data_IF_330346585713
#
_entry.id   IF_330346585713
#
_cell.length_a   1.000
_cell.length_b   1.000
_cell.length_c   1.000
_cell.angle_alpha   90.00
_cell.angle_beta   90.00
_cell.angle_gamma   90.00
#
_symmetry.space_group_name_H-M   'P 1'
#
loop_
_entity.id
_entity.type
_entity.pdbx_description
1 polymer ?
#
# COMPACT_ATOMS: atom_id res chain seq x y z
N UNK A 1 -54.33 6.34 -23.77
CA UNK A 1 -52.63 5.36 -24.21
C UNK A 1 -51.79 6.31 -23.79
N UNK A 2 -51.79 7.49 -24.54
CA UNK A 2 -50.05 8.12 -24.35
C UNK A 2 -49.39 9.08 -22.76
N UNK A 3 -50.56 9.08 -22.45
CA UNK A 3 -50.35 9.49 -20.50
C UNK A 3 -49.91 8.36 -19.88
N UNK A 4 -50.49 7.23 -20.13
CA UNK A 4 -50.44 5.84 -19.14
C UNK A 4 -49.15 5.41 -19.78
N UNK A 5 -48.83 5.25 -20.95
CA UNK A 5 -47.28 5.27 -21.63
C UNK A 5 -46.29 6.05 -20.74
N UNK A 6 -46.19 7.34 -20.76
CA UNK A 6 -45.51 8.35 -19.82
C UNK A 6 -45.30 8.08 -18.67
N UNK A 7 -46.62 8.01 -17.98
CA UNK A 7 -46.49 7.11 -16.13
C UNK A 7 -45.94 6.45 -16.20
N UNK A 8 -45.98 5.40 -16.92
CA UNK A 8 -45.69 3.90 -16.43
C UNK A 8 -43.77 3.76 -16.87
N UNK A 9 -43.46 4.95 -18.40
CA UNK A 9 -41.97 5.39 -18.10
C UNK A 9 -40.78 6.19 -17.15
N UNK A 10 -41.82 6.67 -17.15
CA UNK A 10 -41.63 8.16 -15.64
C UNK A 10 -41.13 7.30 -14.24
N UNK A 11 -42.17 6.12 -14.06
CA UNK A 11 -42.51 5.16 -12.79
C UNK A 11 -41.10 4.29 -13.04
N UNK A 12 -40.79 3.70 -14.04
CA UNK A 12 -39.82 2.93 -14.07
C UNK A 12 -38.24 3.89 -14.22
N UNK A 13 -37.93 4.83 -14.64
CA UNK A 13 -36.73 5.67 -14.66
C UNK A 13 -37.26 6.29 -12.87
N UNK A 14 -38.21 6.43 -12.22
CA UNK A 14 -37.93 6.50 -11.14
C UNK A 14 -37.09 5.59 -9.88
N UNK A 15 -37.93 4.08 -10.65
CA UNK A 15 -37.51 3.16 -9.63
C UNK A 15 -36.14 2.64 -10.05
N UNK A 16 -35.49 2.93 -11.76
CA UNK A 16 -34.54 2.52 -11.90
C UNK A 16 -33.40 3.19 -11.58
N UNK A 17 -33.50 4.75 -11.27
CA UNK A 17 -32.71 5.71 -10.08
C UNK A 17 -32.73 5.48 -8.91
N UNK A 18 -33.36 5.41 -8.47
CA UNK A 18 -33.86 5.10 -6.87
C UNK A 18 -32.69 3.96 -6.81
N UNK A 19 -33.28 2.72 -7.75
CA UNK A 19 -32.37 1.72 -7.31
C UNK A 19 -30.95 1.64 -7.00
N UNK A 20 -30.38 2.01 -8.22
CA UNK A 20 -29.17 3.04 -8.14
C UNK A 20 -28.77 3.60 -6.96
N UNK A 21 -29.27 4.82 -6.50
CA UNK A 21 -29.06 5.44 -5.74
C UNK A 21 -28.66 4.40 -4.07
N UNK A 22 -29.85 3.39 -4.25
CA UNK A 22 -29.57 2.75 -2.79
C UNK A 22 -28.90 1.48 -3.12
N UNK A 23 -28.25 1.41 -4.30
CA UNK A 23 -27.08 0.33 -4.84
C UNK A 23 -25.70 0.74 -4.23
N UNK A 24 -25.79 2.03 -4.72
CA UNK A 24 -24.18 2.84 -4.25
C UNK A 24 -23.93 2.61 -2.13
N UNK A 25 -25.34 3.08 -1.87
CA UNK A 25 -24.95 3.27 -0.43
C UNK A 25 -24.73 1.86 0.40
N UNK A 26 -25.51 0.64 -0.56
CA UNK A 26 -25.29 -0.26 0.02
C UNK A 26 -24.03 -0.67 -0.54
N UNK A 27 -23.33 -0.85 -1.15
CA UNK A 27 -22.53 -1.30 -1.65
C UNK A 27 -21.22 -0.95 -1.05
N UNK A 28 -21.10 0.79 -0.57
CA UNK A 28 -20.29 1.49 0.71
C UNK A 28 -20.45 0.62 1.87
N UNK A 29 -21.83 0.45 2.35
CA UNK A 29 -21.73 0.06 3.50
C UNK A 29 -21.48 -1.15 4.27
N UNK A 30 -20.47 -2.12 3.28
CA UNK A 30 -19.81 -3.62 3.03
C UNK A 30 -18.54 -2.96 3.06
N UNK A 31 -17.79 -1.73 2.92
CA UNK A 31 -17.05 -0.96 2.68
C UNK A 31 -16.40 -0.61 3.76
N UNK A 32 -15.13 -1.15 4.86
CA UNK A 32 -14.73 -0.12 5.96
C UNK A 32 -12.98 -0.22 5.94
N UNK A 33 -12.77 1.13 5.76
CA UNK A 33 -11.23 1.49 5.88
C UNK A 33 -11.01 1.79 6.92
N UNK A 34 -11.58 1.19 7.96
CA UNK A 34 -11.47 1.53 9.43
C UNK A 34 -9.79 0.41 10.12
N UNK A 35 -8.27 1.10 9.36
CA UNK A 35 -7.57 0.24 9.62
C UNK A 35 -6.88 1.56 10.82
N UNK A 36 -6.64 1.10 11.69
CA UNK A 36 -5.86 1.91 12.79
C UNK A 36 -4.54 2.53 12.37
N UNK A 37 -4.13 2.56 11.20
CA UNK A 37 -2.83 2.36 10.80
C UNK A 37 -2.84 2.39 9.07
N UNK A 38 -3.04 3.32 8.47
CA UNK A 38 -3.00 3.53 6.95
C UNK A 38 -3.15 4.55 6.02
N UNK A 39 -2.57 5.23 5.44
CA UNK A 39 -2.51 5.31 4.05
C UNK A 39 -0.73 5.10 3.43
N UNK A 40 -1.19 5.21 2.34
CA UNK A 40 0.55 5.18 1.52
C UNK A 40 1.17 5.93 -0.17
N UNK A 41 1.71 7.59 0.81
CA UNK A 41 2.09 7.73 -0.21
C UNK A 41 3.55 6.95 -0.83
N UNK A 42 3.16 7.05 -2.10
CA UNK A 42 4.13 6.38 -3.50
C UNK A 42 4.45 7.36 -4.15
N UNK A 43 5.50 8.10 -4.28
CA UNK A 43 5.95 9.37 -4.84
C UNK A 43 6.46 8.72 -6.31
N UNK A 44 5.96 7.87 -7.55
CA UNK A 44 6.10 7.38 -8.56
C UNK A 44 6.64 8.22 -10.24
N UNK A 45 8.25 8.65 -9.28
CA UNK A 45 8.90 9.54 -10.34
C UNK A 45 8.51 10.78 -10.86
N UNK A 46 8.96 11.57 -11.58
CA UNK A 46 9.48 12.98 -11.53
C UNK A 46 7.78 14.03 -11.52
N UNK A 47 6.72 13.20 -11.69
CA UNK A 47 5.46 14.25 -12.14
C UNK A 47 4.06 13.56 -10.93
N UNK A 48 4.22 12.48 -11.00
CA UNK A 48 2.80 12.14 -10.00
C UNK A 48 3.00 11.37 -8.28
N UNK A 49 2.12 11.70 -7.79
CA UNK A 49 2.07 10.71 -6.37
C UNK A 49 1.06 10.27 -6.52
N UNK A 50 0.93 8.81 -5.60
CA UNK A 50 -0.16 8.09 -4.94
C UNK A 50 -0.60 7.94 -4.21
N UNK A 51 -1.89 7.70 -3.47
CA UNK A 51 -2.18 7.23 -2.52
C UNK A 51 -3.16 6.35 -2.08
N UNK A 52 -2.08 4.90 -1.44
CA UNK A 52 -3.22 3.60 -1.34
C UNK A 52 -3.82 3.78 -0.11
N UNK A 53 -5.04 3.45 -0.34
CA UNK A 53 -6.17 2.96 0.78
C UNK A 53 -6.15 1.24 0.97
N UNK A 54 -6.37 0.69 1.94
CA UNK A 54 -7.02 -0.62 2.16
C UNK A 54 -8.13 -0.29 2.99
N UNK A 55 -8.98 -1.88 2.38
CA UNK A 55 -10.68 -1.49 3.40
C UNK A 55 -11.15 -3.19 3.32
N UNK A 56 -10.97 -3.53 4.09
CA UNK A 56 -12.17 -5.00 4.71
C UNK A 56 -13.53 -4.24 4.26
N UNK A 57 -14.07 -6.11 3.48
CA UNK A 57 -15.32 -5.88 3.41
C UNK A 57 -15.88 -7.16 3.91
N UNK A 58 -17.24 -6.67 4.19
CA UNK A 58 -18.20 -7.73 4.83
C UNK A 58 -18.72 -7.97 3.14
N UNK A 59 -17.82 -9.37 2.40
CA UNK A 59 -18.75 -9.86 1.47
C UNK A 59 -19.21 -9.28 0.33
N UNK A 60 -18.49 -8.43 0.20
CA UNK A 60 -18.27 -8.37 -1.34
C UNK A 60 -18.29 -8.68 -2.72
N UNK A 61 -19.62 -9.26 -3.07
CA UNK A 61 -19.70 -9.94 -4.20
C UNK A 61 -18.70 -9.08 -5.47
N UNK A 62 -18.74 -9.64 -6.66
CA UNK A 62 -17.63 -9.56 -7.69
C UNK A 62 -18.51 -8.57 -9.10
N UNK A 63 -19.79 -8.71 -8.41
CA UNK A 63 -20.72 -7.97 -9.52
C UNK A 63 -20.77 -6.16 -8.62
N UNK A 64 -20.84 -6.37 -7.52
CA UNK A 64 -20.65 -5.05 -6.40
C UNK A 64 -19.37 -4.85 -6.56
N UNK A 65 -18.20 -5.27 -6.38
CA UNK A 65 -17.15 -4.52 -6.93
C UNK A 65 -16.97 -3.69 -8.41
N UNK A 66 -17.41 -4.65 -9.18
CA UNK A 66 -17.51 -4.19 -10.12
C UNK A 66 -18.15 -2.81 -10.79
N UNK A 67 -19.16 -2.75 -10.32
CA UNK A 67 -20.30 -2.09 -9.71
C UNK A 67 -19.33 -0.37 -9.51
N UNK A 68 -18.45 -0.66 -8.26
CA UNK A 68 -17.38 0.29 -7.69
C UNK A 68 -16.28 0.96 -8.96
N UNK A 69 -15.65 -0.02 -10.02
CA UNK A 69 -14.41 0.25 -10.76
C UNK A 69 -15.25 1.01 -11.71
N UNK A 70 -16.93 -0.13 -12.11
CA UNK A 70 -17.48 0.96 -13.83
C UNK A 70 -18.04 2.01 -13.00
N UNK A 71 -18.73 2.61 -11.77
CA UNK A 71 -19.28 4.05 -11.60
C UNK A 71 -18.43 5.35 -12.12
N UNK A 72 -18.93 5.99 -12.40
CA UNK A 72 -18.56 7.48 -12.28
C UNK A 72 -18.22 7.52 -10.64
N UNK A 73 -17.68 7.71 -9.98
CA UNK A 73 -17.43 8.05 -8.73
C UNK A 73 -16.18 8.98 -8.45
N UNK A 74 -16.61 9.99 -7.99
CA UNK A 74 -15.37 11.30 -7.72
C UNK A 74 -15.44 10.41 -6.50
N UNK A 75 -13.92 10.99 -5.74
CA UNK A 75 -13.59 11.23 -4.43
C UNK A 75 -13.23 12.51 -3.87
N UNK A 76 -13.51 12.81 -2.81
CA UNK A 76 -12.79 13.69 -1.83
C UNK A 76 -11.96 13.48 -0.65
N UNK A 77 -11.05 13.50 -0.72
CA UNK A 77 -10.19 13.51 0.49
C UNK A 77 -10.46 14.49 1.64
N UNK A 78 -10.98 14.38 3.31
CA UNK A 78 -11.13 15.47 3.67
C UNK A 78 -9.99 15.99 4.86
N UNK A 79 -9.15 16.78 5.24
CA UNK A 79 -8.39 17.10 6.49
C UNK A 79 -9.15 18.50 7.23
N UNK A 80 -8.41 18.67 8.35
CA UNK A 80 -9.11 19.66 9.00
C UNK A 80 -8.89 20.87 8.39
N UNK A 81 -8.68 21.77 7.30
CA UNK A 81 -8.43 22.52 6.81
C UNK A 81 -8.34 22.74 4.65
N UNK A 82 -8.12 21.75 4.50
CA UNK A 82 -7.58 21.48 3.26
C UNK A 82 -8.76 19.96 2.72
N UNK A 83 -9.29 20.56 1.20
CA UNK A 83 -9.83 19.19 0.59
C UNK A 83 -9.17 19.12 -0.32
N UNK A 84 -9.33 17.86 -1.02
CA UNK A 84 -8.44 17.84 -2.34
C UNK A 84 -9.78 16.41 -2.90
N UNK A 85 -10.00 17.27 -4.18
CA UNK A 85 -10.99 16.95 -5.16
C UNK A 85 -10.35 15.66 -6.21
N UNK A 86 -10.49 14.44 -7.04
CA UNK A 86 -9.87 13.54 -7.66
C UNK A 86 -11.05 13.08 -8.42
N UNK A 87 -10.55 13.04 -9.68
CA UNK A 87 -11.26 13.01 -11.12
C UNK A 87 -11.42 11.12 -11.06
N UNK A 88 -12.31 10.72 -11.45
CA UNK A 88 -12.71 9.12 -11.76
C UNK A 88 -11.55 8.65 -12.13
N UNK A 89 -10.56 9.09 -12.92
CA UNK A 89 -9.52 8.95 -13.90
C UNK A 89 -8.18 8.82 -12.64
N UNK A 90 -8.43 9.50 -11.77
CA UNK A 90 -7.07 9.30 -10.58
C UNK A 90 -7.65 8.39 -10.01
N UNK A 91 -8.98 7.46 -10.14
CA UNK A 91 -8.84 6.17 -9.29
C UNK A 91 -8.85 4.56 -9.87
N UNK A 92 -8.39 3.86 -8.85
CA UNK A 92 -7.86 2.74 -9.08
C UNK A 92 -8.43 1.92 -7.69
N UNK A 93 -9.33 0.96 -8.57
CA UNK A 93 -9.62 0.04 -7.61
C UNK A 93 -8.62 -1.67 -7.71
N UNK A 94 -8.90 -2.52 -6.57
CA UNK A 94 -8.33 -3.52 -6.83
C UNK A 94 -8.85 -4.24 -6.20
N UNK A 95 -8.66 -5.39 -6.03
CA UNK A 95 -9.06 -6.43 -4.67
C UNK A 95 -8.01 -6.92 -4.52
N UNK A 96 -7.84 -6.81 -2.84
CA UNK A 96 -6.18 -7.56 -2.24
C UNK A 96 -5.98 -9.04 -3.01
N UNK A 97 -4.98 -9.44 -2.81
CA UNK A 97 -4.51 -10.35 -2.91
C UNK A 97 -5.54 -11.27 -1.05
N UNK A 98 -5.85 -12.55 -1.52
CA UNK A 98 -6.25 -12.64 -0.74
C UNK A 98 -5.35 -13.75 0.78
N UNK A 99 -4.24 -13.45 0.52
CA UNK A 99 -2.92 -13.62 1.37
C UNK A 99 -2.59 -12.79 2.29
N UNK A 100 -3.17 -11.39 1.27
CA UNK A 100 -3.13 -10.06 1.74
C UNK A 100 -3.79 -10.06 3.13
N UNK A 101 -5.29 -9.23 2.59
CA UNK A 101 -6.20 -9.37 2.90
C UNK A 101 -7.09 -10.18 2.10
N UNK A 102 -7.93 -11.19 3.05
CA UNK A 102 -8.97 -11.76 3.09
C UNK A 102 -10.59 -10.88 2.54
N UNK A 103 -10.91 -10.95 1.69
CA UNK A 103 -12.14 -10.01 1.08
C UNK A 103 -11.93 -8.92 1.26
N UNK A 104 -10.47 -8.31 1.04
CA UNK A 104 -10.13 -7.01 1.18
C UNK A 104 -10.28 -6.12 -0.18
N UNK A 105 -9.83 -4.92 -0.24
CA UNK A 105 -10.19 -4.21 -1.45
C UNK A 105 -9.13 -3.19 -1.05
N UNK A 106 -8.54 -2.38 -1.89
CA UNK A 106 -7.24 -1.70 -1.79
C UNK A 106 -8.21 -0.65 -3.25
N UNK A 107 -7.64 0.72 -2.82
CA UNK A 107 -7.67 2.12 -3.55
C UNK A 107 -6.73 2.79 -3.99
N UNK A 108 -6.11 2.72 -4.87
CA UNK A 108 -4.88 4.13 -5.26
C UNK A 108 -5.74 5.36 -6.07
N UNK A 109 -5.18 6.04 -5.54
CA UNK A 109 -5.19 7.61 -5.90
C UNK A 109 -4.57 8.38 -6.61
N UNK A 110 -4.26 8.47 -7.38
CA UNK A 110 -3.30 9.13 -8.42
C UNK A 110 -3.56 10.76 -7.67
N UNK A 111 -2.37 11.46 -7.32
CA UNK A 111 -2.61 12.88 -6.92
C UNK A 111 -1.38 13.47 -7.83
N UNK A 112 -2.00 14.62 -8.01
CA UNK A 112 -0.94 15.45 -8.91
C UNK A 112 -0.01 16.11 -7.82
N UNK A 113 1.36 16.58 -8.17
CA UNK A 113 2.42 16.83 -7.80
C UNK A 113 2.01 18.11 -6.48
N UNK A 114 2.33 18.07 -5.82
CA UNK A 114 2.00 19.25 -4.53
C UNK A 114 2.78 19.02 -3.33
N UNK A 115 3.78 20.00 -3.48
CA UNK A 115 4.47 20.10 -1.92
C UNK A 115 4.09 19.58 -0.73
N UNK A 116 2.56 19.94 -0.49
CA UNK A 116 1.67 20.14 0.20
C UNK A 116 1.37 18.84 0.65
N UNK A 117 0.82 18.00 -0.02
CA UNK A 117 0.57 16.75 0.70
C UNK A 117 1.38 15.52 1.33
N UNK A 118 2.64 15.90 1.72
CA UNK A 118 3.47 15.04 2.71
C UNK A 118 2.80 15.96 4.46
N UNK A 119 2.28 16.90 4.10
CA UNK A 119 1.70 17.90 5.22
C UNK A 119 0.42 17.55 5.64
N UNK A 120 -0.72 17.06 4.60
CA UNK A 120 -1.96 17.00 4.74
C UNK A 120 -2.41 15.72 5.56
N UNK A 121 -2.92 15.89 6.81
CA UNK A 121 -3.53 14.53 7.53
C UNK A 121 -4.95 14.67 7.18
N UNK A 122 -5.24 13.62 6.17
CA UNK A 122 -6.69 13.48 6.06
C UNK A 122 -7.47 12.71 6.38
N UNK A 123 -8.44 13.18 7.55
CA UNK A 123 -9.82 12.58 8.49
C UNK A 123 -10.66 11.57 7.63
N UNK A 124 -11.04 11.63 6.56
CA UNK A 124 -12.16 11.77 5.56
C UNK A 124 -12.10 11.02 4.28
N UNK A 125 -12.75 10.51 3.84
CA UNK A 125 -12.89 9.87 2.34
C UNK A 125 -14.32 10.30 2.35
N UNK A 126 -14.61 10.98 1.09
CA UNK A 126 -16.05 11.34 0.55
C UNK A 126 -15.89 10.37 -1.12
N UNK A 127 -16.85 9.45 -1.25
CA UNK A 127 -17.24 9.02 -2.25
C UNK A 127 -18.71 9.57 -2.85
N UNK A 128 -18.71 10.17 -4.07
CA UNK A 128 -19.78 10.59 -4.66
C UNK A 128 -20.29 10.14 -6.08
N UNK A 129 -21.20 9.45 -6.34
CA UNK A 129 -21.93 9.04 -7.57
C UNK A 129 -23.29 9.79 -7.43
N UNK A 130 -23.08 10.34 -8.93
CA UNK A 130 -24.60 10.87 -9.06
C UNK A 130 -25.08 12.15 -8.17
N UNK A 131 -26.01 11.65 -7.37
CA UNK A 131 -25.96 12.80 -6.34
C UNK A 131 -26.15 12.42 -4.96
N UNK A 132 -25.14 10.81 -4.74
CA UNK A 132 -25.30 10.43 -3.50
C UNK A 132 -23.88 10.35 -3.14
N UNK A 133 -23.40 10.85 -1.75
CA UNK A 133 -22.88 11.00 -0.98
C UNK A 133 -22.67 10.13 0.02
N UNK A 134 -21.30 9.81 0.20
CA UNK A 134 -20.89 8.64 1.54
C UNK A 134 -19.61 8.92 1.93
N UNK A 135 -19.82 9.37 3.31
CA UNK A 135 -18.60 9.67 4.28
C UNK A 135 -18.05 8.46 4.98
N UNK A 136 -16.59 8.35 4.76
CA UNK A 136 -16.26 7.33 5.99
C UNK A 136 -14.79 8.04 6.27
N UNK A 137 -14.80 7.25 8.16
CA UNK A 137 -13.35 7.91 7.90
C UNK A 137 -11.96 7.05 7.98
N UNK A 138 -10.92 7.54 7.93
CA UNK A 138 -9.60 7.30 7.52
C UNK A 138 -8.70 7.62 7.83
N UNK A 139 -7.61 6.92 8.56
CA UNK A 139 -6.58 6.84 9.31
C UNK A 139 -5.35 6.91 8.82
N UNK A 140 -4.46 8.06 7.96
CA UNK A 140 -3.38 8.13 7.53
C UNK A 140 -2.33 7.27 8.21
N UNK A 141 -1.37 6.93 7.35
CA UNK A 141 0.06 7.03 7.77
C UNK A 141 0.98 7.91 6.08
N UNK A 142 1.98 8.39 6.17
CA UNK A 142 2.73 8.93 5.32
C UNK A 142 4.06 7.97 5.23
N UNK A 143 4.26 7.34 4.18
CA UNK A 143 5.31 6.59 3.83
C UNK A 143 6.15 7.49 3.18
N UNK A 144 7.57 7.26 3.71
CA UNK A 144 8.66 7.50 2.69
C UNK A 144 8.65 7.40 1.48
N UNK A 145 9.26 8.47 0.47
CA UNK A 145 9.53 8.45 -1.02
C UNK A 145 10.24 7.03 -0.77
N UNK A 146 9.55 6.54 -2.48
CA UNK A 146 10.40 5.32 -2.82
C UNK A 146 11.80 6.04 -3.46
N UNK A 147 12.93 5.34 -2.53
CA UNK A 147 14.44 5.87 -3.74
C UNK A 147 14.54 5.09 -4.38
N UNK A 148 14.97 5.53 -6.12
CA UNK A 148 15.49 5.02 -7.02
C UNK A 148 16.58 4.54 -6.61
N UNK A 149 17.51 3.12 -7.52
CA UNK A 149 18.58 2.91 -7.43
C UNK A 149 19.79 4.10 -7.32
N UNK A 150 20.27 4.15 -6.36
CA UNK A 150 21.47 5.03 -5.68
C UNK A 150 22.75 4.21 -5.72
N UNK A 151 24.11 4.43 -6.47
CA UNK A 151 25.22 4.18 -6.16
C UNK A 151 25.09 2.42 -6.51
N UNK A 152 24.41 1.90 -7.34
CA UNK A 152 24.22 0.63 -7.75
C UNK A 152 23.55 -0.29 -6.53
N UNK A 153 22.65 0.37 -5.51
CA UNK A 153 22.12 -0.39 -4.53
C UNK A 153 20.75 0.12 -5.06
N UNK A 154 19.55 -1.46 -4.51
CA UNK A 154 18.39 -1.12 -4.36
C UNK A 154 17.77 -2.05 -3.92
N UNK A 155 16.48 -2.21 -3.12
CA UNK A 155 15.94 -2.98 -2.71
C UNK A 155 15.10 -4.02 -4.00
N UNK A 156 15.54 -5.05 -3.87
CA UNK A 156 15.00 -6.50 -4.85
C UNK A 156 13.57 -7.00 -4.66
N UNK A 157 13.49 -7.15 -3.24
CA UNK A 157 12.49 -7.21 -3.26
C UNK A 157 12.21 -7.22 -1.81
N UNK A 158 10.27 -6.48 -1.95
CA UNK A 158 9.75 -6.21 -1.22
C UNK A 158 9.20 -7.14 0.65
N UNK A 159 8.74 -6.60 1.18
CA UNK A 159 8.83 -7.59 3.05
C UNK A 159 8.59 -9.15 2.71
N UNK A 160 9.52 -9.83 2.41
CA UNK A 160 9.48 -11.60 3.12
C UNK A 160 8.42 -11.65 4.29
N UNK A 161 7.06 -11.55 4.11
CA UNK A 161 6.64 -11.91 5.30
C UNK A 161 5.99 -13.10 5.70
N UNK A 162 5.53 -13.44 7.02
CA UNK A 162 4.53 -14.64 6.86
C UNK A 162 3.36 -14.40 6.52
N UNK A 163 2.73 -14.76 5.50
CA UNK A 163 1.32 -14.96 4.64
C UNK A 163 0.50 -15.06 5.76
N UNK A 164 0.33 -15.13 6.78
CA UNK A 164 -0.85 -15.68 7.47
C UNK A 164 -1.00 -14.97 8.81
N UNK A 165 -2.07 -14.94 9.48
CA UNK A 165 -2.67 -14.60 11.08
C UNK A 165 -1.54 -14.83 12.13
N UNK A 166 -0.68 -13.60 12.36
CA UNK A 166 0.12 -13.33 13.39
C UNK A 166 -0.27 -13.05 14.68
N UNK A 167 0.29 -14.52 15.31
CA UNK A 167 0.05 -14.64 16.65
C UNK A 167 0.24 -13.60 17.25
N UNK A 168 -0.09 -13.19 18.49
CA UNK A 168 0.21 -11.82 20.02
C UNK A 168 1.17 -11.91 20.27
N UNK A 169 1.83 -11.50 20.82
CA UNK A 169 3.02 -11.66 21.97
C UNK A 169 3.77 -12.81 21.47
N UNK A 170 4.34 -13.48 20.16
CA UNK A 170 4.71 -13.65 19.79
C UNK A 170 5.90 -13.44 18.56
N UNK A 171 7.30 -13.51 18.80
CA UNK A 171 8.46 -13.71 17.49
C UNK A 171 7.50 -13.50 16.43
N UNK A 172 7.73 -12.90 15.53
CA UNK A 172 7.92 -13.15 14.03
C UNK A 172 8.80 -12.31 13.59
N UNK A 173 9.19 -12.55 12.28
CA UNK A 173 10.07 -11.90 11.63
C UNK A 173 9.61 -11.30 9.97
N UNK A 174 10.24 -10.45 9.50
CA UNK A 174 10.22 -10.17 8.08
C UNK A 174 11.26 -10.22 7.70
N UNK A 175 11.85 -10.30 6.05
CA UNK A 175 13.16 -9.61 5.43
C UNK A 175 12.95 -9.16 4.10
N UNK A 176 13.94 -8.18 3.62
CA UNK A 176 13.92 -7.72 2.68
C UNK A 176 15.10 -7.79 1.79
N UNK A 177 15.39 -7.86 0.93
CA UNK A 177 16.40 -8.17 -0.61
C UNK A 177 17.33 -6.96 -0.66
N UNK A 178 18.27 -6.56 -0.88
CA UNK A 178 19.11 -5.50 -0.78
C UNK A 178 19.79 -5.83 -2.22
N UNK A 179 19.98 -5.46 -3.43
CA UNK A 179 20.29 -5.34 -4.09
C UNK A 179 22.07 -4.51 -4.52
N UNK A 180 22.71 -4.88 -4.32
CA UNK A 180 24.41 -4.26 -5.04
C UNK A 180 25.13 -4.56 -6.20
N UNK A 181 24.72 -4.09 -7.14
CA UNK A 181 24.61 -4.00 -8.95
C UNK A 181 25.94 -3.85 -8.91
N UNK A 182 26.83 -2.86 -8.22
CA UNK A 182 28.13 -2.77 -8.37
C UNK A 182 29.08 -3.13 -7.07
N UNK A 183 28.83 -3.74 -6.67
CA UNK A 183 30.18 -4.07 -6.04
C UNK A 183 30.68 -2.80 -4.68
N UNK A 184 29.75 -2.10 -4.69
CA UNK A 184 30.40 -1.11 -3.88
C UNK A 184 30.20 -1.26 -2.18
N UNK A 185 29.79 -2.07 -1.66
CA UNK A 185 29.82 -2.51 -0.16
C UNK A 185 30.63 -3.58 -0.03
N UNK A 186 31.74 -3.40 0.06
CA UNK A 186 33.28 -3.92 0.55
C UNK A 186 33.30 -4.30 2.15
N UNK A 187 32.74 -4.14 2.73
CA UNK A 187 33.20 -4.54 4.23
C UNK A 187 31.27 -4.88 4.89
N UNK A 188 31.17 -5.11 6.36
CA UNK A 188 30.13 -5.62 6.80
C UNK A 188 29.06 -4.23 6.63
N UNK A 189 27.74 -4.70 6.26
CA UNK A 189 26.42 -3.81 6.08
C UNK A 189 26.03 -3.25 7.32
N UNK A 190 25.81 -2.20 8.17
CA UNK A 190 25.44 -1.78 9.04
C UNK A 190 24.40 -1.29 8.39
N UNK A 191 22.95 -1.35 8.84
CA UNK A 191 21.64 -1.26 8.82
C UNK A 191 20.76 -0.26 10.12
N UNK A 192 20.11 0.01 9.48
CA UNK A 192 19.24 1.28 10.71
C UNK A 192 17.59 0.56 10.33
N UNK A 193 16.48 0.96 11.09
CA UNK A 193 15.03 0.65 10.26
C UNK A 193 14.15 1.92 11.16
N UNK A 194 13.55 2.82 10.22
CA UNK A 194 12.69 3.87 11.03
C UNK A 194 11.31 3.31 10.65
N UNK A 195 11.16 3.63 11.83
CA UNK A 195 9.17 3.39 11.73
C UNK A 195 8.47 4.45 11.72
N UNK A 196 7.28 5.13 11.39
CA UNK A 196 6.34 5.95 11.61
C UNK A 196 6.02 5.69 13.48
N UNK A 197 5.90 6.70 14.37
CA UNK A 197 6.33 6.19 16.03
C UNK A 197 4.87 5.94 16.60
N UNK A 198 3.81 6.01 15.77
CA UNK A 198 2.42 5.16 16.04
C UNK A 198 2.76 3.47 15.72
N UNK A 199 3.39 3.74 15.16
CA UNK A 199 3.61 1.82 14.78
C UNK A 199 3.96 1.24 16.07
N UNK A 200 4.94 1.72 17.05
CA UNK A 200 5.20 1.13 17.98
C UNK A 200 4.15 1.05 18.96
N UNK A 201 3.01 1.00 19.17
CA UNK A 201 1.58 0.78 19.84
C UNK A 201 1.60 -0.67 19.64
N UNK A 202 1.98 -0.97 18.21
CA UNK A 202 1.38 -2.46 17.94
C UNK A 202 2.13 -3.16 17.64
N UNK A 203 4.02 -3.30 17.43
CA UNK A 203 4.59 -4.10 16.90
C UNK A 203 5.90 -3.40 17.71
N UNK A 204 6.63 -4.49 18.38
CA UNK A 204 7.68 -4.27 19.41
C UNK A 204 8.69 -5.01 18.20
N UNK A 205 9.69 -4.13 18.06
CA UNK A 205 11.20 -4.22 17.02
C UNK A 205 11.94 -4.94 17.88
N UNK A 206 12.15 -6.44 17.80
CA UNK A 206 12.96 -6.79 19.13
C UNK A 206 14.40 -7.04 18.48
N UNK A 207 14.85 -6.99 17.16
CA UNK A 207 16.11 -7.39 16.82
C UNK A 207 15.91 -6.92 15.04
N UNK A 208 17.59 -6.35 14.90
CA UNK A 208 17.41 -6.24 13.33
C UNK A 208 18.97 -6.42 12.63
N UNK A 209 19.05 -7.77 11.46
CA UNK A 209 20.05 -8.78 11.25
C UNK A 209 20.19 -8.23 9.99
N UNK A 210 21.35 -7.88 9.49
CA UNK A 210 22.16 -8.20 8.35
C UNK A 210 22.59 -8.82 7.75
N UNK A 211 22.76 -9.81 6.50
CA UNK A 211 23.38 -10.94 6.14
C UNK A 211 23.28 -10.98 4.38
N UNK A 212 24.61 -11.33 4.55
CA UNK A 212 24.83 -11.71 2.75
C UNK A 212 23.84 -12.69 2.24
N UNK A 213 23.12 -12.82 1.41
CA UNK A 213 22.29 -13.92 0.83
C UNK A 213 23.31 -14.51 -0.74
N UNK A 214 24.18 -15.71 -0.25
CA UNK A 214 25.00 -16.38 -1.26
C UNK A 214 23.86 -17.22 -2.48
N UNK A 215 22.95 -17.51 -1.95
CA UNK A 215 21.69 -18.56 -2.89
C UNK A 215 21.23 -17.27 -3.75
N UNK A 216 20.61 -16.48 -3.28
CA UNK A 216 19.92 -15.41 -4.22
C UNK A 216 20.93 -15.02 -5.11
N UNK A 217 21.90 -14.39 -4.82
CA UNK A 217 23.02 -14.28 -5.78
C UNK A 217 23.49 -14.96 -7.00
N UNK A 218 23.82 -16.54 -6.41
CA UNK A 218 24.04 -17.27 -7.33
C UNK A 218 22.94 -17.68 -8.18
N UNK A 219 21.52 -17.29 -7.69
CA UNK A 219 20.85 -17.50 -8.83
C UNK A 219 20.93 -15.89 -9.98
N UNK A 220 20.78 -15.12 -9.39
CA UNK A 220 20.89 -14.39 -10.39
C UNK A 220 22.06 -13.89 -11.19
N UNK A 221 23.46 -14.50 -10.57
CA UNK A 221 24.35 -15.01 -12.24
C UNK A 221 24.01 -16.06 -12.54
N UNK A 222 23.77 -17.00 -12.55
CA UNK A 222 22.92 -18.01 -12.80
C UNK A 222 22.17 -17.52 -14.34
N UNK A 223 20.76 -16.60 -14.12
CA UNK A 223 19.96 -16.59 -14.83
C UNK A 223 20.37 -15.24 -15.63
N UNK A 224 21.66 -14.57 -15.49
CA UNK A 224 21.81 -13.22 -16.53
C UNK A 224 23.12 -13.82 -16.84
N UNK A 225 23.45 -15.02 -16.62
CA UNK A 225 25.06 -15.31 -17.10
C UNK A 225 25.03 -14.70 -18.55
N UNK A 226 24.39 -15.14 -19.75
CA UNK A 226 24.57 -14.86 -21.03
C UNK A 226 24.08 -13.36 -21.92
N UNK A 227 23.62 -12.62 -21.04
CA UNK A 227 23.16 -11.28 -20.48
C UNK A 227 23.91 -10.04 -20.22
N UNK A 228 24.58 -10.62 -19.17
CA UNK A 228 25.65 -9.70 -18.48
C UNK A 228 27.06 -9.82 -18.88
N UNK A 229 28.01 -9.34 -18.88
CA UNK A 229 29.55 -9.94 -18.61
C UNK A 229 30.15 -10.19 -17.41
N UNK A 230 31.08 -11.23 -17.39
CA UNK A 230 31.30 -12.02 -16.28
C UNK A 230 31.99 -10.95 -14.83
N UNK A 231 33.07 -9.85 -15.61
CA UNK A 231 33.02 -9.23 -14.51
C UNK A 231 32.05 -8.14 -14.33
N UNK A 232 30.90 -7.72 -14.56
CA UNK A 232 29.67 -7.11 -14.08
C UNK A 232 28.91 -8.29 -12.77
N UNK A 233 28.84 -9.49 -13.44
CA UNK A 233 28.12 -10.95 -12.45
C UNK A 233 29.20 -10.83 -11.47
N UNK A 234 30.36 -10.52 -11.69
CA UNK A 234 31.26 -11.02 -10.06
C UNK A 234 30.91 -9.67 -9.02
N UNK A 235 30.47 -8.90 -9.62
CA UNK A 235 30.48 -7.12 -8.30
C UNK A 235 29.06 -7.24 -7.49
N UNK A 236 27.74 -8.34 -8.71
CA UNK A 236 27.06 -8.56 -7.58
C UNK A 236 26.89 -9.15 -6.48
N UNK A 237 26.25 -8.44 -5.66
CA UNK A 237 26.08 -8.79 -4.29
C UNK A 237 24.34 -8.94 -3.69
N UNK A 238 24.48 -9.63 -2.76
CA UNK A 238 22.70 -9.84 -2.69
C UNK A 238 22.94 -9.38 -1.24
N UNK A 239 22.05 -8.92 -0.28
CA UNK A 239 21.93 -8.74 1.64
C UNK A 239 20.16 -8.87 1.98
N UNK A 240 20.12 -10.32 2.68
CA UNK A 240 18.91 -9.67 3.48
C UNK A 240 19.15 -8.96 4.66
N UNK A 241 18.15 -8.29 4.72
CA UNK A 241 17.82 -7.73 5.89
C UNK A 241 16.34 -7.92 6.47
N UNK A 242 16.65 -8.97 7.79
CA UNK A 242 16.13 -9.44 8.47
C UNK A 242 15.46 -8.53 9.87
N UNK A 243 14.38 -7.86 10.12
CA UNK A 243 13.57 -7.47 11.32
C UNK A 243 12.87 -8.82 11.76
N UNK A 244 13.11 -8.79 13.39
CA UNK A 244 12.62 -9.94 14.21
C UNK A 244 11.91 -8.52 14.94
N UNK A 245 9.96 -8.85 15.22
CA UNK A 245 9.40 -7.97 15.66
C UNK A 245 8.27 -9.29 16.96
N UNK A 246 7.43 -8.41 17.47
CA UNK A 246 6.60 -8.49 18.29
C UNK A 246 5.08 -8.10 18.09
N UNK A 247 4.02 -8.54 17.66
CA UNK A 247 2.78 -7.90 17.91
C UNK A 247 2.21 -7.86 19.06
N UNK A 248 2.14 -6.80 19.69
CA UNK A 248 1.30 -5.67 20.73
C UNK A 248 -0.18 -6.09 21.09
N UNK A 249 -0.69 -5.97 20.07
CA UNK A 249 -2.09 -5.60 19.75
C UNK A 249 -2.96 -5.93 18.56
N UNK A 250 -3.67 -7.06 18.67
CA UNK A 250 -5.18 -6.54 17.33
C UNK A 250 -4.76 -5.70 16.68
N UNK A 251 -4.88 -5.30 15.38
CA UNK A 251 -5.14 -4.23 14.46
C UNK A 251 -4.76 -4.74 13.03
N UNK A 252 -5.50 -3.99 12.36
CA UNK A 252 -4.81 -3.91 10.82
C UNK A 252 -3.99 -2.58 10.80
N UNK A 253 -2.84 -3.23 10.86
CA UNK A 253 -1.26 -2.10 10.57
C UNK A 253 -0.74 -2.45 9.33
N UNK A 254 -0.99 -1.42 8.60
CA UNK A 254 0.24 -1.37 7.46
C UNK A 254 1.30 0.16 7.42
N UNK A 255 2.62 -0.08 6.83
CA UNK A 255 3.21 0.55 7.51
C UNK A 255 4.55 0.31 6.15
N UNK A 256 5.49 1.15 5.70
CA UNK A 256 6.89 1.09 5.03
C UNK A 256 8.02 1.37 6.26
N UNK A 257 8.98 0.85 6.53
CA UNK A 257 9.48 1.40 7.12
C UNK A 257 11.00 1.83 5.93
N UNK A 258 11.60 3.13 6.64
CA UNK A 258 13.05 3.73 5.95
C UNK A 258 14.17 2.49 6.43
N UNK A 259 14.36 1.93 5.29
CA UNK A 259 16.03 1.23 5.94
C UNK A 259 17.30 1.95 5.42
N UNK A 260 17.89 2.70 6.54
CA UNK A 260 19.42 3.34 6.49
C UNK A 260 20.56 2.73 6.36
N UNK A 261 21.14 2.51 5.16
CA UNK A 261 22.18 1.58 4.96
C UNK A 261 23.71 2.42 5.05
N UNK A 262 24.67 1.85 6.38
CA UNK A 262 25.86 1.68 6.07
C UNK A 262 27.14 1.51 5.37
N UNK A 263 27.90 1.77 4.66
CA UNK A 263 28.72 1.30 4.02
C UNK A 263 29.72 2.18 3.42
N UNK A 264 31.34 1.36 3.83
CA UNK A 264 32.10 2.28 3.01
C UNK A 264 32.73 3.42 2.92
N UNK A 265 31.94 4.28 4.23
CA UNK A 265 31.87 5.86 5.06
C UNK A 265 30.34 6.31 3.99
N UNK A 266 30.22 5.71 3.26
CA UNK A 266 28.68 6.10 2.80
C UNK A 266 27.38 5.79 3.52
N UNK A 267 26.01 6.64 3.31
CA UNK A 267 25.42 6.47 4.25
C UNK A 267 23.99 6.43 2.68
N UNK A 268 23.00 5.57 3.07
CA UNK A 268 22.22 5.56 1.89
C UNK A 268 20.79 5.28 2.72
N UNK A 269 19.88 5.97 2.19
CA UNK A 269 18.22 5.55 2.31
C UNK A 269 17.36 4.76 1.51
N UNK A 270 17.12 3.50 1.99
CA UNK A 270 16.65 2.92 1.03
C UNK A 270 14.72 2.54 1.21
N UNK A 271 13.86 2.70 0.57
CA UNK A 271 12.42 2.63 1.04
C UNK A 271 12.02 1.36 0.58
N UNK A 272 11.12 0.27 0.64
CA UNK A 272 10.90 -1.11 0.11
C UNK A 272 9.88 -0.06 -0.77
N UNK A 273 9.63 -1.25 -2.13
CA UNK A 273 8.25 -0.96 -2.72
C UNK A 273 6.82 -0.86 -2.53
N UNK A 274 6.82 -2.02 -1.72
CA UNK A 274 5.80 -2.67 -1.00
C UNK A 274 5.85 -2.34 0.16
N UNK A 275 4.74 -2.26 1.29
CA UNK A 275 4.63 -1.94 2.78
C UNK A 275 4.61 -3.40 3.20
N UNK A 276 4.71 -3.47 4.57
CA UNK A 276 4.54 -4.63 5.15
C UNK A 276 2.57 -4.47 5.97
N UNK A 277 2.08 -5.43 5.86
CA UNK A 277 0.56 -5.32 6.22
C UNK A 277 0.41 -6.52 7.47
N UNK A 278 0.08 -5.94 8.41
CA UNK A 278 -0.86 -6.93 9.66
C UNK A 278 -1.80 -6.94 9.93
N UNK A 279 -2.83 -7.96 8.99
CA UNK A 279 -3.88 -7.61 9.11
C UNK A 279 -4.72 -8.50 10.57
N UNK A 280 -4.61 -8.39 11.56
CA UNK A 280 -5.06 -9.11 13.00
C UNK A 280 -6.19 -8.81 13.30
N UNK A 281 -7.51 -8.62 12.62
CA UNK A 281 -8.69 -8.15 13.08
C UNK A 281 -9.38 -9.70 13.38
N UNK A 282 -9.82 -10.19 14.40
CA UNK A 282 -11.08 -10.55 14.44
C UNK A 282 -12.70 -10.43 14.46
N UNK A 283 -12.69 -10.45 12.81
CA UNK A 283 -13.97 -10.34 12.52
C UNK A 283 -14.86 -11.77 12.23
#
# INVERSE_FOLDING_TARGET
>A
MKKLFILLTATLIILLSGCNENEFQRILKKVDFNQDIGLYYIDNSKDTDSLLLFASTKNLSDEEFNYLVDSNIHIMLMSDNNKLMLEPDNIEWKRCDPNLLKNGISLRLFLNKTKDMQEMVFKNIVFTSKKTKVTMKIQPIYLNVYTSEKNGISIMESPIAPQNKVSLNKNHSYAYKILDANGVITEDLEVEMFYPENVHNYIDISSLIASRDENTEKQIREDYKNTISEEELAKIKVYEVRCDYIIKKESNITFQPKIKIRFSEKEQDLVPFEPICFFNNTR
#
